data_IF_658265326985
#
_entry.id   IF_658265326985
#
_cell.length_a   1.000
_cell.length_b   1.000
_cell.length_c   1.000
_cell.angle_alpha   90.00
_cell.angle_beta   90.00
_cell.angle_gamma   90.00
#
_symmetry.space_group_name_H-M   'P 1'
#
loop_
_entity.id
_entity.type
_entity.pdbx_description
1 polymer ?
#
# COMPACT_ATOMS: atom_id res chain seq x y z
N UNK A 1 -5.77 4.99 -13.47
CA UNK A 1 -5.24 3.82 -13.68
C UNK A 1 -4.98 2.48 -12.88
N UNK A 2 -5.37 1.53 -12.96
CA UNK A 2 -6.00 0.29 -12.10
C UNK A 2 -4.59 -0.31 -12.14
N UNK A 3 -3.79 -1.19 -11.26
CA UNK A 3 -3.15 -1.88 -10.97
C UNK A 3 -3.10 -3.10 -10.15
N UNK A 4 -3.02 -4.56 -10.58
CA UNK A 4 -3.06 -5.35 -9.31
C UNK A 4 -2.26 -6.02 -8.88
N UNK A 5 -1.36 -6.34 -8.17
CA UNK A 5 -0.26 -7.12 -7.42
C UNK A 5 -0.73 -8.46 -6.59
N UNK A 6 0.22 -9.54 -6.67
CA UNK A 6 -0.38 -10.07 -5.82
C UNK A 6 1.40 -10.02 -4.92
N UNK A 7 1.00 -10.29 -3.54
CA UNK A 7 1.39 -9.97 -2.43
C UNK A 7 1.22 -11.19 -1.48
N UNK A 8 2.15 -11.29 -0.17
CA UNK A 8 1.95 -11.97 0.97
C UNK A 8 2.10 -11.12 1.75
N UNK A 9 1.28 -12.29 2.97
CA UNK A 9 1.03 -11.36 4.63
C UNK A 9 1.27 -12.83 5.30
N UNK A 10 1.74 -12.40 6.50
CA UNK A 10 1.80 -13.83 7.81
C UNK A 10 1.24 -13.65 8.67
N UNK A 11 0.43 -14.59 8.65
CA UNK A 11 -0.21 -15.18 9.75
C UNK A 11 -0.03 -16.20 10.43
N UNK A 12 0.89 -15.62 11.45
CA UNK A 12 1.81 -16.64 12.45
C UNK A 12 3.06 -17.09 11.86
N UNK A 13 3.29 -17.85 11.19
CA UNK A 13 4.56 -18.77 10.25
C UNK A 13 3.86 -19.07 9.13
N UNK A 14 2.53 -19.05 8.95
CA UNK A 14 2.13 -19.34 7.38
C UNK A 14 2.57 -17.85 6.66
N UNK A 15 2.30 -18.03 5.24
CA UNK A 15 2.33 -17.07 4.37
C UNK A 15 0.94 -17.13 3.65
N UNK A 16 0.61 -15.88 3.99
CA UNK A 16 -1.45 -15.93 2.95
C UNK A 16 -0.92 -15.36 2.15
N UNK A 17 -1.41 -15.50 0.74
CA UNK A 17 -1.64 -15.01 -0.39
C UNK A 17 -2.49 -13.42 -0.42
N UNK A 18 -2.15 -12.44 -0.65
CA UNK A 18 -2.84 -10.94 -0.94
C UNK A 18 -2.99 -10.43 -1.83
N UNK A 19 -3.92 -10.41 -2.55
CA UNK A 19 -4.22 -9.31 -3.96
C UNK A 19 -4.44 -7.87 -3.77
N UNK A 20 -3.19 -7.48 -3.71
CA UNK A 20 -3.11 -5.58 -3.78
C UNK A 20 -3.73 -5.21 -5.18
N UNK A 21 -4.79 -4.30 -4.96
CA UNK A 21 -5.08 -3.29 -5.86
C UNK A 21 -4.91 -1.84 -6.05
N UNK A 22 -4.44 -1.18 -6.90
CA UNK A 22 -3.73 0.26 -6.72
C UNK A 22 -4.74 0.95 -8.03
N UNK A 23 -5.26 2.40 -7.54
CA UNK A 23 -6.21 3.12 -8.42
C UNK A 23 -5.12 4.34 -8.31
N UNK A 24 -4.47 5.00 -9.43
CA UNK A 24 -4.15 6.04 -9.39
C UNK A 24 -4.58 7.09 -10.29
N UNK A 25 -4.86 7.88 -9.72
CA UNK A 25 -5.58 9.68 -10.49
C UNK A 25 -4.97 10.59 -10.42
N UNK A 26 -5.29 11.60 -11.37
CA UNK A 26 -4.53 12.94 -11.42
C UNK A 26 -5.29 13.77 -10.27
N UNK A 27 -5.03 14.78 -9.29
CA UNK A 27 -5.67 15.61 -9.10
C UNK A 27 -4.70 15.78 -7.09
N UNK A 28 -5.07 15.90 -6.22
CA UNK A 28 -4.27 16.45 -5.55
C UNK A 28 -3.90 15.16 -4.58
N UNK A 29 -2.77 15.27 -4.33
CA UNK A 29 -1.80 14.15 -3.36
C UNK A 29 -2.66 13.39 -2.12
N UNK A 30 -3.44 12.74 -2.44
CA UNK A 30 -3.57 11.79 -1.67
C UNK A 30 -3.30 10.04 -1.53
N UNK A 31 -3.29 9.67 0.00
CA UNK A 31 -2.57 8.31 -0.11
C UNK A 31 -3.60 7.58 0.83
N UNK A 32 -4.57 6.94 0.05
CA UNK A 32 -6.22 6.12 0.96
C UNK A 32 -5.58 4.73 1.11
N UNK A 33 -5.72 4.26 2.51
CA UNK A 33 -5.74 2.61 2.03
C UNK A 33 -7.12 2.30 3.10
N UNK A 34 -7.82 1.20 2.26
CA UNK A 34 -8.93 0.44 2.97
C UNK A 34 -8.94 -0.95 3.18
N UNK A 35 -9.83 -1.72 3.75
CA UNK A 35 -9.82 -3.01 3.73
C UNK A 35 -9.28 -3.34 5.66
N UNK A 36 -9.24 -2.70 6.41
CA UNK A 36 -8.85 -2.32 7.65
C UNK A 36 -7.45 -2.80 7.85
N UNK A 37 -6.57 -2.48 7.41
CA UNK A 37 -4.93 -2.35 7.08
C UNK A 37 -4.53 -2.45 8.97
N UNK A 38 -3.39 -3.07 8.99
CA UNK A 38 -2.80 -2.82 10.09
C UNK A 38 -1.89 -1.69 10.70
N UNK A 39 -1.14 -1.80 11.60
CA UNK A 39 -0.36 -0.44 11.51
C UNK A 39 0.89 -0.42 10.90
N UNK A 40 1.67 -1.48 10.60
CA UNK A 40 2.89 -1.68 10.04
C UNK A 40 2.75 -1.47 8.52
N UNK A 41 1.41 -1.03 8.07
CA UNK A 41 1.03 -0.94 6.63
C UNK A 41 0.83 0.69 6.71
N UNK A 42 0.46 1.19 7.56
CA UNK A 42 -0.02 2.63 7.72
C UNK A 42 1.41 3.27 7.69
N UNK A 43 2.58 2.95 8.95
CA UNK A 43 3.50 3.15 9.38
C UNK A 43 4.37 3.63 7.68
N UNK A 44 4.25 2.30 6.74
CA UNK A 44 4.78 2.26 5.71
C UNK A 44 4.11 2.73 4.39
N UNK A 45 3.01 3.37 4.55
CA UNK A 45 2.74 4.37 3.82
C UNK A 45 3.20 5.97 3.84
N UNK A 46 3.58 5.89 5.19
CA UNK A 46 4.83 7.62 5.29
C UNK A 46 5.69 6.99 4.87
N UNK A 47 6.68 6.24 4.93
CA UNK A 47 8.02 6.11 4.30
C UNK A 47 7.47 6.05 3.02
N UNK A 48 6.32 5.71 2.23
CA UNK A 48 6.40 5.17 0.85
C UNK A 48 6.46 7.40 0.30
N UNK A 49 5.43 7.94 0.69
CA UNK A 49 5.03 9.26 0.52
C UNK A 49 6.15 9.97 1.07
N UNK A 50 7.01 10.17 1.79
CA UNK A 50 8.48 10.26 2.19
C UNK A 50 9.28 9.99 0.69
N UNK A 51 9.53 8.81 0.16
CA UNK A 51 10.37 8.96 -0.36
C UNK A 51 9.54 8.99 -1.91
N UNK A 52 8.48 9.12 -1.99
CA UNK A 52 8.23 9.47 -3.76
C UNK A 52 7.44 10.92 -3.64
N UNK A 53 7.87 11.57 -2.13
CA UNK A 53 8.37 13.53 -2.22
C UNK A 53 9.26 13.77 -2.83
N UNK A 54 10.38 12.68 -2.39
CA UNK A 54 11.98 12.36 -2.73
C UNK A 54 12.45 12.29 -3.78
N UNK A 55 11.75 11.86 -4.56
CA UNK A 55 11.49 11.28 -6.66
C UNK A 55 11.44 12.75 -6.90
N UNK A 56 10.58 13.55 -6.81
CA UNK A 56 10.62 14.55 -7.42
C UNK A 56 11.39 15.93 -7.09
#
# INVERSE_FOLDING_TARGET
>A
MFTRITSYTLYGVDAIKVDVEVHTARGSPQFNIVGLPDKAISESRERVRAGLIKLG
#
